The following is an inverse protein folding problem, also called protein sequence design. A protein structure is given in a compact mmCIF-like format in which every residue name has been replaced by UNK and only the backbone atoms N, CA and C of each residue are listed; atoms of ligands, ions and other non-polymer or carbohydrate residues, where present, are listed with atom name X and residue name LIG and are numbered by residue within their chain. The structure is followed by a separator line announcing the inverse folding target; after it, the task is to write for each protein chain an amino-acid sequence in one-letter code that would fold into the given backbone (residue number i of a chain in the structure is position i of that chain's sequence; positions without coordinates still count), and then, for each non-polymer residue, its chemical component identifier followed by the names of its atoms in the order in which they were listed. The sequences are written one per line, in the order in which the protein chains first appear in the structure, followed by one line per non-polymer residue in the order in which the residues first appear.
data_IF_382139456631
#
_entry.id   IF_382139456631
#
_cell.length_a   1.000
_cell.length_b   1.000
_cell.length_c   1.000
_cell.angle_alpha   90.00
_cell.angle_beta   90.00
_cell.angle_gamma   90.00
#
_symmetry.space_group_name_H-M   'P 1'
#
loop_
_entity.id
_entity.type
_entity.pdbx_description
1 polymer ?
#
# COMPACT_ATOMS: atom_id res chain seq x y z
N UNK A 1 10.47 8.83 21.99
CA UNK A 1 9.25 9.65 21.06
C UNK A 1 10.22 10.27 20.18
N UNK A 2 10.29 10.04 19.27
CA UNK A 2 10.94 10.47 18.37
C UNK A 2 10.08 11.82 17.61
N UNK A 3 11.00 12.98 18.06
CA UNK A 3 10.65 13.64 16.97
C UNK A 3 9.67 14.07 15.75
N UNK A 4 8.36 13.81 16.19
CA UNK A 4 7.62 13.71 14.18
C UNK A 4 7.94 15.15 13.89
N UNK A 5 9.23 15.24 12.57
CA UNK A 5 9.64 16.34 12.23
C UNK A 5 8.04 17.47 11.63
N UNK A 6 8.41 18.39 11.99
CA UNK A 6 7.59 19.73 12.19
C UNK A 6 6.60 19.80 11.39
N UNK A 7 5.43 19.38 11.37
CA UNK A 7 4.17 19.05 10.25
C UNK A 7 4.19 20.92 10.07
N UNK A 8 4.61 21.22 8.75
CA UNK A 8 4.85 22.96 8.44
C UNK A 8 3.46 23.44 7.73
N UNK A 9 3.29 24.16 7.87
CA UNK A 9 1.41 25.20 6.96
C UNK A 9 2.56 25.78 6.12
N UNK A 10 2.66 24.83 4.90
CA UNK A 10 3.31 25.11 3.71
C UNK A 10 2.88 26.58 3.21
N UNK A 11 1.71 27.27 3.58
CA UNK A 11 1.77 28.67 3.08
C UNK A 11 1.30 30.16 4.24
N UNK A 12 1.48 29.91 5.19
CA UNK A 12 1.42 30.46 5.97
C UNK A 12 2.95 30.32 7.14
N UNK A 13 3.96 29.67 6.70
CA UNK A 13 5.15 29.33 7.66
C UNK A 13 5.56 29.98 8.90
N UNK A 14 4.02 29.77 9.22
CA UNK A 14 4.03 30.05 10.94
C UNK A 14 3.83 28.95 11.68
N UNK A 15 5.34 29.01 12.81
CA UNK A 15 5.26 27.90 13.82
C UNK A 15 4.35 29.06 14.95
N UNK A 16 3.31 28.13 15.32
CA UNK A 16 2.54 28.25 16.47
C UNK A 16 2.97 26.92 17.47
N UNK A 17 3.04 27.87 18.42
CA UNK A 17 4.43 27.61 19.90
C UNK A 17 3.59 26.00 20.43
N UNK A 18 4.41 24.93 19.79
CA UNK A 18 4.65 23.64 21.02
C UNK A 18 6.30 23.67 21.22
N UNK A 19 6.38 24.34 22.83
CA UNK A 19 7.68 24.15 23.24
C UNK A 19 9.30 24.65 22.25
N UNK A 20 9.50 25.96 22.81
CA UNK A 20 10.77 26.08 22.25
C UNK A 20 11.59 24.99 22.23
N UNK A 21 12.88 24.46 21.38
CA UNK A 21 13.51 23.97 21.39
C UNK A 21 14.07 24.50 20.31
N UNK A 22 15.52 25.63 20.70
CA UNK A 22 16.83 26.30 20.10
C UNK A 22 17.34 25.83 18.64
N UNK A 23 17.23 26.39 17.54
CA UNK A 23 18.26 27.01 16.79
C UNK A 23 18.57 25.78 15.38
N UNK A 24 17.94 26.01 14.57
CA UNK A 24 17.67 25.40 12.85
C UNK A 24 19.41 25.72 12.46
N UNK A 25 20.48 25.71 13.04
CA UNK A 25 22.06 25.95 12.62
C UNK A 25 23.30 24.99 13.32
N UNK A 26 22.49 23.81 14.05
CA UNK A 26 23.27 22.88 14.75
C UNK A 26 22.93 21.48 14.37
N UNK A 27 22.08 21.15 13.47
CA UNK A 27 21.06 19.85 12.95
C UNK A 27 22.30 19.10 11.92
N UNK A 28 23.60 19.22 11.48
CA UNK A 28 24.68 18.61 10.98
C UNK A 28 25.57 17.96 12.02
N UNK A 29 25.77 18.55 13.25
CA UNK A 29 26.39 17.39 14.23
C UNK A 29 26.44 16.50 14.40
N UNK A 30 27.05 15.52 14.08
CA UNK A 30 26.60 13.62 14.50
C UNK A 30 26.80 13.65 15.94
N UNK A 31 25.37 13.17 16.72
CA UNK A 31 25.36 12.74 18.42
C UNK A 31 25.22 11.68 18.16
N UNK A 32 26.17 11.33 19.39
CA UNK A 32 26.43 10.06 20.30
C UNK A 32 25.13 9.82 20.70
N UNK A 33 24.28 8.19 20.57
CA UNK A 33 23.26 7.80 21.36
C UNK A 33 23.58 6.68 22.24
N UNK A 34 23.04 6.39 23.15
CA UNK A 34 22.89 5.29 24.41
C UNK A 34 21.86 4.59 24.25
N UNK A 35 21.60 3.07 24.34
CA UNK A 35 21.09 1.90 23.91
C UNK A 35 20.47 1.78 25.89
N UNK A 36 19.55 1.95 26.06
CA UNK A 36 19.03 2.11 27.32
C UNK A 36 18.79 0.85 27.69
N UNK A 37 17.84 -0.01 27.18
CA UNK A 37 17.96 -1.86 27.58
C UNK A 37 18.45 -2.28 26.41
N UNK A 38 18.91 -3.62 26.96
CA UNK A 38 19.82 -4.96 26.85
C UNK A 38 19.23 -6.02 27.01
N UNK A 39 18.44 -6.39 26.30
CA UNK A 39 17.23 -7.96 26.07
C UNK A 39 18.12 -9.38 25.89
N UNK A 40 18.10 -10.04 26.36
CA UNK A 40 19.16 -11.28 26.61
C UNK A 40 17.65 -12.12 26.57
N UNK A 41 18.25 -13.03 25.62
CA UNK A 41 16.89 -14.46 25.68
C UNK A 41 17.54 -15.53 25.77
N UNK A 42 17.30 -16.50 26.44
CA UNK A 42 17.50 -17.90 26.75
C UNK A 42 16.56 -18.79 26.13
N UNK A 43 17.35 -20.02 25.31
CA UNK A 43 16.53 -21.22 25.13
C UNK A 43 16.40 -21.83 26.21
N UNK A 44 15.38 -21.97 26.57
CA UNK A 44 14.44 -23.12 27.95
C UNK A 44 14.33 -24.23 27.57
N UNK A 45 14.14 -24.60 26.01
CA UNK A 45 13.47 -26.08 25.75
C UNK A 45 14.99 -27.00 25.82
N UNK A 46 14.59 -28.53 25.88
CA UNK A 46 15.56 -29.66 26.08
C UNK A 46 15.83 -29.50 24.54
N UNK A 47 16.24 -29.15 23.61
CA UNK A 47 16.65 -29.83 22.09
C UNK A 47 17.94 -30.42 21.76
N UNK A 48 17.51 -31.82 21.39
CA UNK A 48 18.62 -32.56 21.37
C UNK A 48 18.96 -32.62 19.65
N UNK A 49 20.16 -31.78 19.34
CA UNK A 49 20.95 -31.49 18.01
C UNK A 49 21.21 -33.17 17.65
N UNK A 50 21.54 -33.36 16.32
CA UNK A 50 22.04 -34.39 15.52
C UNK A 50 23.28 -33.46 15.00
N UNK A 51 24.71 -33.94 15.67
CA UNK A 51 25.87 -33.39 14.96
C UNK A 51 26.01 -33.54 13.22
N UNK A 52 25.30 -34.49 12.35
CA UNK A 52 25.09 -34.26 11.00
C UNK A 52 24.51 -33.30 10.78
N UNK A 53 23.36 -32.98 11.60
CA UNK A 53 22.14 -32.29 10.61
C UNK A 53 22.03 -30.81 11.48
N UNK A 54 22.94 -29.98 11.75
CA UNK A 54 23.18 -28.93 12.66
C UNK A 54 23.00 -27.83 11.60
N UNK A 55 21.84 -27.15 11.95
CA UNK A 55 21.23 -25.93 11.07
C UNK A 55 22.71 -24.79 10.88
N UNK A 56 22.87 -24.42 9.87
CA UNK A 56 24.06 -23.28 9.89
C UNK A 56 23.62 -21.95 11.03
N UNK A 57 22.34 -21.48 11.30
CA UNK A 57 21.63 -20.52 11.61
C UNK A 57 21.69 -20.62 13.30
N UNK A 58 21.96 -22.02 14.01
CA UNK A 58 21.90 -22.54 15.20
C UNK A 58 23.31 -22.28 15.62
N UNK A 59 24.08 -23.32 14.31
CA UNK A 59 25.28 -23.56 14.67
C UNK A 59 26.26 -22.37 15.50
N UNK A 60 26.22 -20.86 14.76
CA UNK A 60 26.68 -19.81 15.03
C UNK A 60 26.42 -19.04 16.57
N UNK A 61 25.79 -19.25 16.85
CA UNK A 61 25.27 -19.44 18.27
C UNK A 61 25.48 -20.40 19.14
N UNK A 62 25.65 -21.45 19.13
CA UNK A 62 26.06 -22.63 19.68
C UNK A 62 27.61 -22.70 19.97
N UNK A 63 27.30 -22.84 21.47
CA UNK A 63 29.08 -23.06 22.28
C UNK A 63 28.98 -24.57 22.74
N UNK A 64 29.81 -25.68 22.17
CA UNK A 64 29.99 -27.26 22.10
C UNK A 64 31.49 -27.49 22.99
N UNK A 65 30.85 -28.14 23.82
CA UNK A 65 32.28 -28.61 24.88
C UNK A 65 32.00 -30.38 24.64
N UNK A 66 33.00 -30.61 24.94
CA UNK A 66 33.31 -32.55 25.05
C UNK A 66 33.30 -32.80 25.95
N UNK A 67 32.52 -33.24 26.94
CA UNK A 67 32.74 -33.82 28.41
C UNK A 67 32.55 -35.47 28.08
N UNK A 68 33.85 -36.17 28.23
CA UNK A 68 34.44 -37.39 27.42
C UNK A 68 33.85 -38.27 26.38
N UNK A 69 32.78 -39.11 25.65
CA UNK A 69 32.35 -39.17 24.41
C UNK A 69 31.26 -38.32 24.40
N UNK A 70 30.64 -37.59 25.44
CA UNK A 70 29.55 -36.83 24.73
C UNK A 70 29.78 -35.70 24.49
N UNK A 71 28.83 -35.25 23.24
CA UNK A 71 29.20 -33.55 23.14
C UNK A 71 28.04 -33.20 23.74
N UNK A 72 28.50 -31.74 24.43
CA UNK A 72 27.01 -31.18 25.09
C UNK A 72 27.25 -29.67 24.91
N UNK A 73 26.32 -28.95 24.90
CA UNK A 73 26.56 -27.67 24.08
C UNK A 73 26.01 -26.65 25.36
N UNK A 74 26.33 -25.48 25.47
CA UNK A 74 25.53 -24.69 26.30
C UNK A 74 24.51 -23.98 26.15
N UNK A 75 23.63 -23.85 26.85
CA UNK A 75 21.97 -23.16 26.63
C UNK A 75 22.31 -22.05 25.68
N UNK A 76 21.67 -21.96 24.57
CA UNK A 76 21.56 -21.12 23.30
C UNK A 76 21.26 -19.73 23.97
N UNK A 77 22.43 -18.32 24.11
CA UNK A 77 21.86 -17.18 24.17
C UNK A 77 22.09 -16.04 23.08
N UNK A 78 20.82 -15.20 23.07
CA UNK A 78 20.38 -14.60 22.09
C UNK A 78 20.13 -13.27 22.10
N UNK A 79 21.52 -11.98 22.17
CA UNK A 79 20.93 -11.09 22.19
C UNK A 79 19.90 -10.48 20.99
N UNK A 80 19.03 -9.65 21.78
CA UNK A 80 17.58 -9.35 20.77
C UNK A 80 18.15 -7.80 20.22
N UNK A 81 18.60 -7.56 19.33
CA UNK A 81 19.36 -6.13 18.53
C UNK A 81 17.75 -5.75 17.56
N UNK A 82 17.00 -6.63 17.53
CA UNK A 82 15.61 -6.76 16.71
C UNK A 82 14.62 -5.66 17.65
N UNK A 83 14.44 -5.58 18.73
CA UNK A 83 13.63 -4.82 19.40
C UNK A 83 14.45 -3.80 19.97
N UNK A 84 15.96 -3.29 19.82
CA UNK A 84 16.26 -2.02 19.28
C UNK A 84 15.86 -1.50 18.46
N UNK A 85 15.14 -0.44 18.93
CA UNK A 85 14.75 1.10 18.16
C UNK A 85 15.29 2.18 18.06
N UNK A 86 15.36 2.79 17.19
CA UNK A 86 16.06 4.06 16.94
C UNK A 86 15.09 5.36 17.80
N UNK A 87 14.04 4.84 17.97
CA UNK A 87 13.01 5.66 18.57
C UNK A 87 13.41 5.63 20.18
N UNK A 88 14.22 4.66 20.86
CA UNK A 88 13.93 4.24 22.23
C UNK A 88 15.94 4.83 22.48
N UNK A 89 16.57 5.23 21.85
CA UNK A 89 17.76 6.01 21.53
C UNK A 89 18.03 7.22 22.41
N UNK A 90 18.85 7.10 23.76
CA UNK A 90 18.95 8.23 24.29
C UNK A 90 20.34 9.02 23.43
N UNK A 91 19.54 10.06 23.74
CA UNK A 91 21.03 10.99 22.74
C UNK A 91 22.40 11.33 24.22
N UNK A 92 23.49 11.41 23.85
CA UNK A 92 24.53 11.37 24.84
C UNK A 92 24.71 12.89 24.78
N UNK A 93 24.87 13.85 25.68
CA UNK A 93 25.33 15.17 25.83
C UNK A 93 26.70 15.39 26.65
N UNK A 94 27.15 16.20 26.61
CA UNK A 94 28.29 16.31 27.64
C UNK A 94 28.08 17.02 28.68
N UNK A 95 26.94 16.99 28.99
CA UNK A 95 26.17 17.09 30.73
C UNK A 95 25.90 15.87 30.85
N UNK A 96 25.86 14.84 30.86
CA UNK A 96 25.42 13.29 30.44
C UNK A 96 26.39 12.42 31.30
N UNK A 97 26.25 12.68 33.16
CA UNK A 97 27.72 11.90 33.78
C UNK A 97 26.86 10.06 33.85
N UNK A 98 25.58 10.30 33.78
CA UNK A 98 24.84 8.59 34.31
C UNK A 98 24.58 8.04 33.26
N UNK A 99 24.60 7.04 33.13
CA UNK A 99 23.42 6.40 31.72
C UNK A 99 23.05 5.44 31.92
N UNK A 100 21.55 5.05 32.33
CA UNK A 100 20.71 4.03 32.75
C UNK A 100 20.99 2.95 31.68
N UNK A 101 21.14 1.73 32.44
CA UNK A 101 20.91 0.48 31.49
C UNK A 101 20.04 -0.65 31.70
N UNK A 102 19.18 -1.04 31.41
CA UNK A 102 17.71 -1.83 31.95
C UNK A 102 18.80 -3.23 31.30
N UNK A 103 19.09 -4.08 32.11
CA UNK A 103 19.03 -5.95 31.60
C UNK A 103 17.62 -6.40 31.67
N UNK A 104 17.22 -6.77 30.84
CA UNK A 104 16.19 -7.68 30.44
C UNK A 104 16.36 -9.22 30.10
N UNK A 105 16.14 -10.29 31.21
CA UNK A 105 16.14 -11.66 30.70
C UNK A 105 15.04 -12.46 30.76
N UNK A 106 15.13 -13.32 29.17
CA UNK A 106 14.09 -13.84 29.08
C UNK A 106 14.22 -15.27 28.56
N UNK A 107 12.91 -16.05 28.79
CA UNK A 107 12.87 -17.69 27.93
C UNK A 107 12.45 -17.32 26.49
N UNK A 108 13.20 -18.03 25.74
CA UNK A 108 12.51 -18.12 23.91
C UNK A 108 12.61 -19.60 23.41
N UNK A 109 11.56 -19.98 22.91
CA UNK A 109 11.33 -20.81 22.17
C UNK A 109 12.31 -21.24 20.83
N UNK A 110 12.79 -22.67 20.79
CA UNK A 110 13.74 -22.44 19.87
C UNK A 110 13.07 -21.66 17.73
N UNK A 111 12.05 -22.34 18.20
CA UNK A 111 11.26 -21.63 16.75
C UNK A 111 11.33 -20.41 16.70
N UNK A 112 10.63 -19.89 17.56
CA UNK A 112 11.16 -18.50 17.73
C UNK A 112 12.57 -17.34 17.52
N UNK A 113 13.39 -18.59 17.97
CA UNK A 113 14.75 -17.54 18.28
C UNK A 113 15.07 -17.94 16.74
N UNK A 114 15.18 -18.88 16.14
CA UNK A 114 15.59 -19.27 14.03
C UNK A 114 14.80 -18.20 13.73
N UNK A 115 13.33 -17.89 13.73
CA UNK A 115 12.73 -17.16 13.20
C UNK A 115 13.04 -15.54 13.60
N UNK A 116 13.72 -14.82 14.86
CA UNK A 116 14.64 -13.89 14.94
C UNK A 116 15.71 -13.99 14.36
N UNK A 117 16.92 -14.68 13.78
CA UNK A 117 17.63 -14.89 13.22
C UNK A 117 17.59 -14.69 12.29
N UNK A 118 16.81 -15.45 10.84
CA UNK A 118 16.45 -15.09 9.86
C UNK A 118 15.90 -13.75 9.96
N UNK A 119 15.30 -12.83 10.66
CA UNK A 119 14.48 -11.47 10.84
C UNK A 119 15.71 -11.18 10.39
N UNK A 120 16.98 -10.68 11.08
CA UNK A 120 18.04 -9.88 11.79
C UNK A 120 18.92 -10.01 10.23
N UNK A 121 19.13 -11.24 9.90
CA UNK A 121 19.79 -11.11 8.57
C UNK A 121 19.29 -10.85 7.25
N UNK A 122 18.03 -10.62 7.15
CA UNK A 122 17.11 -10.03 6.28
C UNK A 122 16.97 -8.51 6.21
N UNK A 123 16.84 -8.09 7.54
CA UNK A 123 17.17 -6.54 8.04
C UNK A 123 18.74 -5.98 7.40
N UNK A 124 19.37 -7.13 7.73
CA UNK A 124 21.30 -6.55 7.39
C UNK A 124 21.15 -6.89 6.13
N UNK A 125 20.53 -7.35 5.29
CA UNK A 125 20.78 -7.84 4.16
C UNK A 125 19.88 -6.34 3.34
N UNK A 126 18.74 -6.10 3.85
CA UNK A 126 18.36 -4.52 3.05
C UNK A 126 18.60 -3.25 3.53
N UNK A 127 20.01 -3.21 4.41
CA UNK A 127 20.73 -1.98 4.34
C UNK A 127 21.92 -2.91 3.31
N UNK A 128 22.76 -3.70 3.35
CA UNK A 128 23.36 -4.00 2.43
C UNK A 128 22.89 -3.48 0.82
N UNK A 129 21.24 -3.80 0.37
CA UNK A 129 20.85 -3.17 -0.67
C UNK A 129 20.38 -1.98 -0.59
N UNK A 130 20.76 -1.07 0.01
CA UNK A 130 21.25 0.39 0.71
C UNK A 130 19.39 0.98 0.77
N UNK A 131 18.87 0.28 1.36
CA UNK A 131 18.27 0.91 2.36
C UNK A 131 18.84 1.82 3.67
N UNK A 132 17.76 2.59 3.98
CA UNK A 132 18.33 3.77 5.13
C UNK A 132 18.05 3.11 6.59
N UNK A 133 18.69 3.55 7.18
CA UNK A 133 18.66 2.70 8.98
C UNK A 133 17.40 2.94 9.30
N UNK A 134 16.46 3.96 8.74
CA UNK A 134 15.04 4.79 9.67
C UNK A 134 14.23 3.80 8.60
N UNK A 135 14.36 2.97 7.43
CA UNK A 135 13.15 2.09 6.70
C UNK A 135 13.57 0.93 6.92
N UNK A 136 14.64 0.64 7.52
CA UNK A 136 14.61 -0.57 8.32
C UNK A 136 14.45 -0.79 9.30
N UNK A 137 14.41 0.59 10.56
CA UNK A 137 14.10 0.25 11.35
C UNK A 137 12.48 0.18 11.81
N UNK A 138 11.59 1.01 10.31
CA UNK A 138 10.44 0.83 10.23
C UNK A 138 9.80 -0.53 10.37
N UNK A 139 10.56 -1.49 9.13
CA UNK A 139 10.71 -2.95 8.93
C UNK A 139 10.64 -3.99 10.45
N UNK A 140 11.28 -3.02 11.85
CA UNK A 140 11.73 -3.80 12.50
C UNK A 140 10.57 -3.44 13.70
N UNK A 141 9.71 -2.16 13.45
CA UNK A 141 8.64 -2.13 14.51
C UNK A 141 7.82 -3.10 13.98
N UNK A 142 7.10 -3.29 12.36
CA UNK A 142 6.53 -4.51 11.82
C UNK A 142 6.16 -5.57 12.62
N UNK A 143 7.56 -5.62 12.63
CA UNK A 143 7.47 -7.47 13.55
C UNK A 143 7.57 -7.04 15.46
N UNK A 144 8.01 -6.53 15.67
CA UNK A 144 8.04 -6.10 16.91
C UNK A 144 7.27 -5.26 17.81
N UNK A 145 6.44 -4.33 17.33
CA UNK A 145 5.34 -3.19 17.57
C UNK A 145 3.91 -4.23 17.31
N UNK A 146 3.81 -5.22 16.23
CA UNK A 146 2.82 -5.50 15.89
C UNK A 146 2.70 -6.82 16.65
N UNK A 147 1.58 -7.67 16.76
CA UNK A 147 1.17 -8.85 17.21
C UNK A 147 1.20 -9.63 15.73
N UNK A 148 2.10 -10.63 16.12
CA UNK A 148 2.08 -11.55 14.70
C UNK A 148 1.08 -12.33 14.21
N UNK A 149 -0.16 -12.42 14.86
CA UNK A 149 -1.55 -13.13 14.06
C UNK A 149 -2.42 -12.17 13.39
N UNK A 150 -1.86 -10.71 13.72
CA UNK A 150 -2.52 -9.58 12.57
C UNK A 150 -1.44 -9.83 11.81
N UNK A 151 -0.52 -9.20 11.87
CA UNK A 151 0.63 -9.53 10.69
C UNK A 151 0.51 -10.47 9.59
N UNK A 152 0.09 -11.99 10.20
CA UNK A 152 0.54 -13.12 8.99
C UNK A 152 -1.30 -12.76 8.43
N UNK A 153 -2.34 -12.37 9.12
CA UNK A 153 -3.67 -12.05 8.46
C UNK A 153 -3.32 -11.30 7.37
N UNK A 154 -2.69 -10.14 7.48
CA UNK A 154 -2.41 -9.46 6.54
C UNK A 154 -1.52 -9.86 5.37
N UNK A 155 -0.58 -10.51 6.12
CA UNK A 155 0.03 -11.06 4.64
C UNK A 155 -1.14 -12.07 3.64
N UNK A 156 -1.97 -12.95 4.61
CA UNK A 156 -2.42 -14.12 3.76
C UNK A 156 -3.33 -13.32 2.57
N UNK A 157 -3.95 -12.16 3.40
CA UNK A 157 -4.75 -11.64 2.74
C UNK A 157 -4.20 -10.43 1.75
N UNK A 158 -3.20 -10.08 1.49
CA UNK A 158 -2.39 -9.22 0.54
C UNK A 158 -2.25 -10.75 0.00
N UNK A 159 -1.75 -11.69 0.24
CA UNK A 159 -1.80 -12.79 -1.35
C UNK A 159 -2.71 -12.93 -2.13
N UNK A 160 -4.19 -13.45 -1.17
CA UNK A 160 -5.58 -13.29 -1.96
C UNK A 160 -5.84 -11.85 -2.84
N UNK A 161 -5.94 -10.81 -2.31
CA UNK A 161 -6.15 -9.91 -3.02
C UNK A 161 -5.05 -9.54 -4.32
N UNK A 162 -3.81 -9.95 -4.51
CA UNK A 162 -2.45 -10.28 -5.35
C UNK A 162 -3.09 -11.06 -6.42
N UNK A 163 -3.12 -12.43 -5.59
CA UNK A 163 -4.36 -13.50 -6.54
C UNK A 163 -5.12 -13.34 -7.67
N UNK A 164 -6.30 -12.38 -6.86
CA UNK A 164 -7.22 -12.30 -7.82
C UNK A 164 -7.43 -10.65 -8.89
N UNK A 165 -6.36 -10.09 -8.28
CA UNK A 165 -5.90 -8.92 -8.95
C UNK A 165 -4.60 -9.55 -10.51
N UNK A 166 -3.69 -10.63 -9.87
CA UNK A 166 -3.28 -11.22 -11.08
C UNK A 166 -4.23 -12.11 -12.35
N UNK A 167 -4.94 -12.79 -11.35
CA UNK A 167 -6.53 -12.99 -12.03
C UNK A 167 -7.00 -12.27 -13.19
N UNK A 168 -7.72 -10.98 -13.04
CA UNK A 168 -8.42 -9.82 -13.04
C UNK A 168 -7.36 -9.77 -14.23
N UNK A 169 -6.22 -9.39 -14.12
CA UNK A 169 -4.77 -8.98 -14.94
C UNK A 169 -4.76 -10.16 -16.17
N UNK A 170 -4.70 -10.97 -15.56
CA UNK A 170 -4.48 -11.98 -16.81
C UNK A 170 -5.28 -12.54 -17.93
N UNK A 171 -6.86 -12.05 -17.19
CA UNK A 171 -8.39 -12.24 -17.92
C UNK A 171 -8.02 -10.99 -18.94
N UNK A 172 -7.58 -9.77 -18.31
CA UNK A 172 -7.62 -8.46 -18.98
C UNK A 172 -6.66 -8.79 -20.65
N UNK A 173 -5.21 -9.42 -20.19
CA UNK A 173 -4.76 -9.65 -21.17
C UNK A 173 -4.83 -10.62 -22.43
N UNK A 174 -5.49 -11.56 -21.63
CA UNK A 174 -6.16 -12.74 -22.55
C UNK A 174 -6.98 -11.73 -23.50
N UNK A 175 -8.20 -10.90 -22.79
CA UNK A 175 -8.87 -9.95 -23.71
C UNK A 175 -8.13 -9.58 -24.64
N UNK A 176 -7.01 -8.49 -24.83
CA UNK A 176 -6.49 -7.45 -25.01
C UNK A 176 -5.67 -8.69 -26.70
N UNK A 177 -5.04 -9.85 -26.13
CA UNK A 177 -4.20 -10.93 -27.10
C UNK A 177 -5.29 -11.33 -27.89
N UNK A 178 -6.43 -11.04 -28.30
CA UNK A 178 -7.26 -11.69 -29.40
C UNK A 178 -8.13 -10.94 -30.31
N UNK A 179 -7.65 -9.24 -30.13
CA UNK A 179 -8.31 -8.23 -30.95
C UNK A 179 -7.28 -8.01 -31.72
N UNK A 180 -7.51 -7.98 -32.94
CA UNK A 180 -7.11 -7.98 -34.10
C UNK A 180 -7.34 -6.52 -34.74
N UNK A 181 -8.10 -5.68 -34.42
CA UNK A 181 -8.31 -3.97 -34.17
C UNK A 181 -8.51 -3.38 -32.94
N UNK A 182 -8.38 -2.12 -33.43
CA UNK A 182 -8.22 -0.75 -31.79
C UNK A 182 -9.47 -0.13 -32.29
N UNK A 183 -10.06 -0.12 -33.31
CA UNK A 183 -11.11 0.15 -33.65
C UNK A 183 -12.34 0.35 -32.89
N UNK A 184 -12.35 1.62 -31.79
CA UNK A 184 -13.42 1.61 -30.69
C UNK A 184 -12.60 2.07 -28.99
N UNK A 185 -11.20 1.26 -29.34
CA UNK A 185 -10.37 2.58 -28.03
C UNK A 185 -10.46 3.85 -28.77
N UNK A 186 -10.19 4.06 -29.76
CA UNK A 186 -10.34 5.74 -30.52
C UNK A 186 -11.42 6.45 -30.15
N UNK A 187 -12.48 5.51 -30.11
CA UNK A 187 -13.88 6.46 -29.67
C UNK A 187 -13.95 6.14 -28.40
N UNK A 188 -13.41 5.51 -27.43
CA UNK A 188 -13.46 6.02 -25.94
C UNK A 188 -11.73 6.87 -25.57
N UNK A 189 -11.24 7.02 -26.28
CA UNK A 189 -10.22 8.14 -26.13
C UNK A 189 -10.97 9.37 -26.53
N UNK A 190 -11.74 9.43 -27.69
CA UNK A 190 -12.59 10.22 -28.78
C UNK A 190 -13.58 10.61 -27.86
N UNK A 191 -14.26 10.21 -26.99
CA UNK A 191 -15.11 10.44 -26.04
C UNK A 191 -14.89 10.54 -24.51
N UNK A 192 -13.14 10.61 -24.12
CA UNK A 192 -12.83 11.48 -23.58
C UNK A 192 -12.32 13.09 -24.10
N UNK A 193 -11.37 13.08 -25.17
CA UNK A 193 -11.30 13.94 -25.52
C UNK A 193 -12.39 14.96 -25.77
N UNK A 194 -13.57 14.68 -26.55
CA UNK A 194 -15.19 15.18 -26.50
C UNK A 194 -15.49 15.48 -24.73
N UNK A 195 -15.64 14.97 -23.71
CA UNK A 195 -16.20 15.16 -22.53
C UNK A 195 -14.94 16.35 -22.20
N UNK A 196 -13.62 16.01 -22.23
CA UNK A 196 -13.08 17.18 -21.44
C UNK A 196 -12.75 18.13 -22.77
N UNK A 197 -12.99 18.17 -23.53
CA UNK A 197 -13.20 19.37 -24.94
C UNK A 197 -11.52 19.78 -24.63
N UNK A 198 -10.45 19.21 -24.94
CA UNK A 198 -8.62 18.98 -24.48
C UNK A 198 -8.15 19.67 -25.91
N UNK A 199 -8.09 21.52 -26.14
CA UNK A 199 -7.20 22.04 -27.01
C UNK A 199 -6.09 22.01 -26.86
N UNK A 200 -5.55 21.15 -27.53
CA UNK A 200 -3.83 21.44 -27.38
C UNK A 200 -3.58 22.34 -28.31
N UNK A 201 -2.74 23.26 -28.05
CA UNK A 201 -2.18 24.70 -28.69
C UNK A 201 -0.83 24.37 -28.27
N UNK A 202 -0.65 23.88 -29.95
CA UNK A 202 1.38 24.04 -29.74
C UNK A 202 2.05 25.35 -29.99
N UNK A 203 2.85 25.95 -29.27
CA UNK A 203 3.15 27.24 -28.64
C UNK A 203 4.76 26.66 -28.88
N UNK A 204 5.85 26.12 -30.03
CA UNK A 204 7.13 25.90 -29.50
C UNK A 204 7.38 24.59 -29.05
N UNK A 205 8.31 23.98 -28.24
CA UNK A 205 8.30 23.05 -27.61
C UNK A 205 7.67 22.73 -26.66
N UNK A 206 6.36 23.35 -26.24
CA UNK A 206 5.92 23.12 -24.94
C UNK A 206 4.59 22.95 -25.29
N UNK A 207 3.84 21.78 -25.02
CA UNK A 207 2.25 21.55 -25.81
C UNK A 207 1.66 22.37 -24.43
N UNK A 208 0.81 23.34 -24.37
CA UNK A 208 -0.42 24.01 -23.70
C UNK A 208 -1.25 23.39 -23.50
N UNK A 209 -2.28 23.03 -22.84
CA UNK A 209 -3.38 22.25 -22.69
C UNK A 209 -4.62 23.11 -22.26
N UNK A 210 -5.42 23.55 -22.98
CA UNK A 210 -6.69 24.13 -22.77
C UNK A 210 -8.12 23.56 -23.03
N UNK A 211 -8.51 23.39 -21.74
CA UNK A 211 -10.22 22.21 -21.52
C UNK A 211 -11.54 23.51 -20.82
N UNK A 212 -11.78 23.63 -21.99
CA UNK A 212 -13.05 24.41 -22.44
C UNK A 212 -14.54 23.87 -22.55
N UNK A 213 -15.17 23.39 -21.42
CA UNK A 213 -16.30 22.56 -21.07
C UNK A 213 -17.58 23.15 -21.91
N UNK A 214 -18.47 22.16 -22.49
CA UNK A 214 -19.37 22.56 -23.55
C UNK A 214 -20.42 21.46 -23.06
N UNK A 215 -21.09 21.10 -21.80
CA UNK A 215 -22.19 20.18 -21.64
C UNK A 215 -22.72 20.94 -20.26
N UNK A 216 -23.38 22.25 -20.59
CA UNK A 216 -23.74 23.06 -19.49
C UNK A 216 -24.91 22.62 -18.75
N UNK A 217 -25.59 20.93 -18.88
CA UNK A 217 -26.52 20.88 -17.87
C UNK A 217 -25.92 19.44 -16.79
N UNK A 218 -25.02 18.80 -17.35
CA UNK A 218 -24.46 17.69 -16.44
C UNK A 218 -22.99 18.81 -16.14
N UNK A 219 -22.55 19.92 -16.32
CA UNK A 219 -21.26 20.12 -15.92
C UNK A 219 -21.29 21.00 -14.63
N UNK A 220 -22.58 21.60 -13.64
CA UNK A 220 -22.94 22.57 -12.54
C UNK A 220 -22.05 21.19 -11.92
N UNK A 221 -22.71 19.98 -11.50
CA UNK A 221 -22.34 18.81 -10.50
C UNK A 221 -21.05 18.33 -10.95
N UNK A 222 -20.55 18.54 -11.41
CA UNK A 222 -18.81 18.38 -12.09
C UNK A 222 -17.91 18.99 -12.21
N UNK A 223 -17.90 20.87 -12.55
CA UNK A 223 -17.06 21.87 -12.26
C UNK A 223 -17.26 21.61 -10.52
N UNK A 224 -18.91 21.48 -9.99
CA UNK A 224 -18.38 22.13 -8.95
C UNK A 224 -17.50 20.97 -7.69
N UNK A 225 -17.36 19.72 -8.27
CA UNK A 225 -16.26 19.05 -8.19
C UNK A 225 -15.15 18.70 -8.05
N UNK A 226 -14.67 19.12 -9.51
CA UNK A 226 -13.19 19.65 -10.50
C UNK A 226 -13.12 20.97 -9.13
N UNK A 227 -13.72 21.63 -8.93
CA UNK A 227 -13.55 22.80 -8.27
C UNK A 227 -13.41 22.32 -6.38
N UNK A 228 -13.95 21.08 -6.00
CA UNK A 228 -13.94 20.30 -5.12
C UNK A 228 -12.44 20.07 -5.07
N UNK A 229 -11.68 19.48 -6.39
CA UNK A 229 -10.63 18.71 -6.21
C UNK A 229 -9.47 19.34 -6.07
N UNK A 230 -9.92 20.70 -6.89
CA UNK A 230 -8.70 22.05 -6.71
C UNK A 230 -8.56 23.05 -5.18
N UNK A 231 -9.84 22.87 -5.38
CA UNK A 231 -10.19 23.71 -4.04
C UNK A 231 -10.00 22.67 -2.46
N UNK A 232 -10.00 21.66 -2.95
CA UNK A 232 -9.96 20.30 -1.97
C UNK A 232 -8.41 20.05 -1.84
N UNK A 233 -7.51 20.69 -2.65
CA UNK A 233 -6.08 20.50 -2.54
C UNK A 233 -5.42 21.71 -2.41
N UNK A 234 -5.66 23.37 -2.90
CA UNK A 234 -6.24 23.99 -1.94
C UNK A 234 -6.24 24.06 -0.07
N UNK A 235 -7.73 24.08 -0.18
CA UNK A 235 -8.17 23.61 1.32
C UNK A 235 -7.17 22.51 2.10
N UNK A 236 -6.26 21.13 1.47
CA UNK A 236 -5.50 20.71 1.99
C UNK A 236 -4.10 21.50 2.28
N UNK A 237 -3.86 22.23 0.90
CA UNK A 237 -2.55 23.42 1.37
C UNK A 237 -2.67 24.32 2.35
N UNK A 238 -3.61 25.15 2.77
CA UNK A 238 -4.62 25.77 3.17
C UNK A 238 -4.24 25.14 5.16
N UNK A 239 -5.59 23.79 5.73
CA UNK A 239 -5.58 23.63 6.33
C UNK A 239 -4.93 22.13 7.37
N UNK A 240 -4.30 21.86 6.01
CA UNK A 240 -3.67 20.65 6.77
C UNK A 240 -1.80 21.03 6.48
N UNK A 241 -1.46 20.40 7.87
CA UNK A 241 -0.18 20.29 7.52
C UNK A 241 0.74 19.02 7.55
N UNK A 242 1.78 19.82 6.55
CA UNK A 242 2.27 18.39 5.34
C UNK A 242 4.21 18.84 5.97
N UNK A 243 4.53 17.53 5.78
CA UNK A 243 5.75 17.73 6.42
C UNK A 243 7.14 18.01 4.94
N UNK A 244 6.53 17.68 3.93
CA UNK A 244 7.06 18.60 2.92
C UNK A 244 6.46 19.05 1.36
N UNK A 245 6.42 19.64 0.70
CA UNK A 245 5.93 19.79 -0.81
C UNK A 245 5.73 18.96 -1.73
N UNK A 246 6.72 17.70 -1.61
CA UNK A 246 6.77 16.37 -1.61
C UNK A 246 4.84 15.66 -1.13
N UNK A 247 5.29 15.55 0.25
CA UNK A 247 4.01 14.97 0.87
C UNK A 247 2.90 15.61 0.44
N UNK A 248 2.78 16.97 0.39
CA UNK A 248 1.66 17.59 -0.22
C UNK A 248 0.84 16.91 -1.97
N UNK A 249 2.20 16.82 -2.09
CA UNK A 249 1.52 16.62 -3.92
C UNK A 249 1.27 14.94 -3.85
N UNK A 250 2.22 14.52 -3.43
CA UNK A 250 1.39 12.72 -3.56
C UNK A 250 0.14 12.48 -2.96
N UNK A 251 -0.06 13.25 -1.25
CA UNK A 251 -1.33 13.14 -1.16
C UNK A 251 -2.58 13.80 -1.46
N UNK A 252 -2.28 15.02 -2.88
CA UNK A 252 -2.99 15.41 -3.41
C UNK A 252 -3.45 15.11 -4.47
N UNK A 253 -2.39 14.15 -5.05
CA UNK A 253 -2.28 12.72 -6.45
C UNK A 253 -3.31 11.66 -5.61
N UNK A 254 -2.88 11.40 -4.92
CA UNK A 254 -3.77 9.88 -4.18
C UNK A 254 -5.31 10.58 -4.12
N UNK A 255 -5.46 11.34 -3.46
CA UNK A 255 -7.08 11.86 -3.41
C UNK A 255 -7.25 12.44 -4.22
N UNK A 256 -6.44 13.19 -5.84
CA UNK A 256 -7.18 12.86 -7.19
C UNK A 256 -7.74 11.95 -7.83
N UNK A 257 -6.83 10.97 -7.68
CA UNK A 257 -6.91 9.71 -7.99
C UNK A 257 -8.18 8.78 -7.18
N UNK A 258 -8.73 8.94 -6.62
CA UNK A 258 -9.48 9.05 -5.58
C UNK A 258 -10.70 9.47 -6.11
N UNK A 259 -10.52 10.93 -6.38
CA UNK A 259 -11.84 11.96 -6.92
C UNK A 259 -12.26 11.40 -8.04
N UNK A 260 -11.26 10.77 -8.95
CA UNK A 260 -11.62 10.32 -10.58
C UNK A 260 -11.96 9.11 -11.04
N UNK A 261 -11.69 8.34 -10.17
CA UNK A 261 -11.79 6.68 -9.90
C UNK A 261 -13.23 7.00 -9.91
N UNK A 262 -13.98 7.57 -8.58
CA UNK A 262 -15.08 7.78 -8.78
C UNK A 262 -15.98 7.92 -9.82
N UNK A 263 -15.61 8.90 -10.36
CA UNK A 263 -16.19 9.72 -11.34
C UNK A 263 -16.19 9.01 -12.92
N UNK A 264 -14.83 8.06 -12.95
CA UNK A 264 -15.03 7.24 -14.06
C UNK A 264 -15.44 6.04 -14.14
N UNK A 265 -16.35 5.58 -13.16
CA UNK A 265 -16.66 4.77 -12.49
C UNK A 265 -18.79 5.21 -12.62
N UNK A 266 -19.27 5.81 -12.53
CA UNK A 266 -20.52 6.39 -12.39
C UNK A 266 -20.96 6.51 -14.46
N UNK A 267 -20.23 6.73 -15.32
CA UNK A 267 -21.18 6.72 -16.20
C UNK A 267 -21.48 5.60 -16.81
N UNK A 268 -21.03 4.64 -16.51
CA UNK A 268 -21.57 2.77 -16.69
C UNK A 268 -22.88 2.56 -15.92
N UNK A 269 -22.70 3.35 -14.67
CA UNK A 269 -24.09 2.95 -13.94
C UNK A 269 -25.20 3.98 -14.75
N UNK A 270 -25.04 5.16 -15.28
CA UNK A 270 -25.61 6.04 -15.32
C UNK A 270 -26.24 5.52 -17.27
N UNK A 271 -25.03 4.85 -17.72
CA UNK A 271 -25.42 4.81 -19.17
C UNK A 271 -27.35 3.11 -19.09
N UNK A 272 -26.48 2.52 -17.81
CA UNK A 272 -27.38 1.43 -17.36
C UNK A 272 -28.76 1.46 -17.20
N UNK A 273 -28.82 2.72 -16.54
CA UNK A 273 -30.37 3.41 -15.63
C UNK A 273 -31.32 4.11 -17.18
N UNK A 274 -30.46 4.69 -18.39
CA UNK A 274 -30.73 5.35 -18.99
C UNK A 274 -31.38 4.52 -20.04
N UNK A 275 -30.29 3.25 -20.15
CA UNK A 275 -30.95 2.20 -21.42
C UNK A 275 -31.63 1.34 -20.94
N UNK A 276 -32.27 1.38 -19.55
CA UNK A 276 -32.45 0.33 -18.65
C UNK A 276 -32.32 -1.32 -19.05
N UNK A 277 -31.08 -1.24 -19.46
CA UNK A 277 -29.91 -2.31 -20.03
C UNK A 277 -28.77 -2.72 -19.20
N UNK A 278 -28.21 -3.78 -18.99
CA UNK A 278 -27.10 -4.31 -18.13
C UNK A 278 -26.06 -5.03 -19.36
N UNK A 279 -25.38 -4.14 -19.57
CA UNK A 279 -24.00 -5.39 -20.75
C UNK A 279 -23.68 -6.31 -19.85
N UNK A 280 -23.96 -7.08 -20.70
CA UNK A 280 -23.03 -8.67 -20.33
C UNK A 280 -21.63 -8.67 -20.40
N UNK A 281 -20.96 -9.03 -18.82
CA UNK A 281 -20.38 -9.17 -18.47
C UNK A 281 -19.58 -10.53 -18.09
N UNK A 282 -18.37 -10.86 -18.51
CA UNK A 282 -17.90 -12.50 -18.32
C UNK A 282 -18.40 -13.22 -17.07
N UNK A 283 -18.78 -13.99 -16.80
CA UNK A 283 -19.13 -14.62 -15.53
C UNK A 283 -17.91 -14.32 -14.41
N UNK A 284 -16.22 -14.93 -15.17
CA UNK A 284 -15.21 -15.29 -14.32
C UNK A 284 -15.06 -13.18 -13.58
N UNK A 285 -14.60 -12.69 -15.06
CA UNK A 285 -14.48 -11.19 -14.79
C UNK A 285 -15.54 -10.69 -13.63
N UNK A 286 -16.54 -11.08 -13.31
CA UNK A 286 -17.67 -10.52 -12.43
C UNK A 286 -17.20 -10.83 -11.05
N UNK A 287 -17.07 -12.40 -10.96
CA UNK A 287 -16.41 -13.02 -10.03
C UNK A 287 -14.97 -12.21 -9.13
N UNK A 288 -14.55 -12.06 -10.17
CA UNK A 288 -13.22 -11.37 -9.61
C UNK A 288 -13.01 -9.82 -9.07
N UNK A 289 -13.97 -8.84 -9.48
CA UNK A 289 -14.68 -8.15 -9.27
C UNK A 289 -15.07 -8.36 -7.75
N UNK A 290 -16.35 -8.81 -7.68
CA UNK A 290 -16.89 -9.36 -6.75
C UNK A 290 -15.87 -10.06 -5.33
N UNK A 291 -15.19 -10.58 -5.48
CA UNK A 291 -13.80 -10.83 -4.57
C UNK A 291 -12.84 -9.86 -4.05
N UNK A 292 -13.10 -9.31 -4.82
CA UNK A 292 -12.08 -8.00 -4.53
C UNK A 292 -12.26 -7.23 -3.73
N UNK A 293 -13.60 -6.63 -3.83
CA UNK A 293 -14.60 -5.81 -3.34
C UNK A 293 -15.10 -6.82 -2.05
N UNK A 294 -15.61 -8.09 -1.54
CA UNK A 294 -15.54 -8.54 -0.41
C UNK A 294 -14.56 -8.17 0.58
N UNK A 295 -13.53 -8.66 -0.28
CA UNK A 295 -11.87 -8.66 1.12
C UNK A 295 -11.77 -7.45 1.36
N UNK A 296 -12.16 -6.27 0.39
CA UNK A 296 -11.42 -5.07 0.91
C UNK A 296 -12.19 -4.56 2.04
N UNK A 297 -13.94 -4.82 2.05
CA UNK A 297 -14.75 -4.80 2.84
C UNK A 297 -14.39 -5.51 4.18
N UNK A 298 -14.37 -6.05 4.61
CA UNK A 298 -14.10 -7.23 5.39
C UNK A 298 -12.78 -6.75 6.05
N UNK A 299 -11.82 -5.93 5.45
CA UNK A 299 -10.29 -6.00 5.82
C UNK A 299 -10.70 -4.14 6.31
N UNK A 300 -11.43 -3.67 5.89
CA UNK A 300 -11.30 -2.02 5.96
C UNK A 300 -11.70 -1.88 7.33
N UNK A 301 -12.82 -2.86 7.53
CA UNK A 301 -13.45 -3.39 9.23
C UNK A 301 -11.99 -3.56 10.03
N UNK A 302 -11.64 -4.91 9.53
CA UNK A 302 -10.69 -5.87 10.89
C UNK A 302 -9.17 -4.96 10.85
N UNK A 303 -8.72 -3.89 10.03
CA UNK A 303 -7.40 -3.54 9.83
C UNK A 303 -7.55 -1.95 9.64
N UNK A 304 -6.63 -1.38 10.26
CA UNK A 304 -6.74 -0.01 11.03
C UNK A 304 -6.22 0.58 9.85
N UNK A 305 -7.03 0.85 8.22
CA UNK A 305 -6.16 1.27 6.96
C UNK A 305 -6.45 2.99 6.93
N UNK A 306 -5.65 3.27 6.26
CA UNK A 306 -5.74 4.97 6.12
C UNK A 306 -7.19 5.51 5.69
N UNK A 307 -8.02 6.24 6.04
CA UNK A 307 -9.40 6.82 5.92
C UNK A 307 -9.19 7.07 4.54
N UNK A 308 -8.51 7.85 4.12
CA UNK A 308 -8.51 7.96 2.29
C UNK A 308 -8.80 6.49 1.53
N UNK A 309 -8.22 5.57 2.07
CA UNK A 309 -7.95 4.35 1.65
C UNK A 309 -9.39 3.37 1.99
N UNK A 310 -9.83 3.25 2.78
CA UNK A 310 -11.21 3.02 3.40
C UNK A 310 -11.91 3.47 2.03
N UNK A 311 -12.56 4.93 2.48
CA UNK A 311 -13.14 6.06 1.20
C UNK A 311 -13.12 5.44 0.00
N UNK A 312 -11.89 5.51 -0.60
CA UNK A 312 -12.02 4.23 -2.01
C UNK A 312 -12.37 3.03 -2.06
N UNK A 313 -12.27 2.32 -0.93
CA UNK A 313 -12.70 0.92 -1.19
C UNK A 313 -14.20 0.80 -0.83
N UNK A 314 -14.71 1.61 0.25
CA UNK A 314 -16.10 2.32 0.51
C UNK A 314 -17.29 2.36 -1.12
N UNK A 315 -16.50 3.86 -1.69
CA UNK A 315 -17.13 3.76 -3.10
C UNK A 315 -17.22 2.78 -3.85
N UNK A 316 -16.31 1.66 -3.80
CA UNK A 316 -16.09 0.38 -5.05
C UNK A 316 -17.18 -0.59 -5.21
N UNK A 317 -17.54 -0.66 -3.21
CA UNK A 317 -18.50 -1.42 -2.89
C UNK A 317 -20.02 -0.59 -2.75
N UNK A 318 -19.98 0.48 -2.60
CA UNK A 318 -21.37 1.11 -2.92
C UNK A 318 -21.62 1.27 -4.81
N UNK A 319 -21.00 1.33 -5.68
CA UNK A 319 -20.43 1.56 -6.47
C UNK A 319 -21.24 -0.12 -7.70
N UNK A 320 -20.52 -1.21 -6.85
CA UNK A 320 -20.55 -2.86 -7.22
C UNK A 320 -22.07 -3.07 -6.56
N UNK A 321 -22.71 -2.84 -5.64
CA UNK A 321 -23.91 -2.88 -5.29
C UNK A 321 -24.99 -2.07 -6.21
N UNK A 322 -25.26 -1.28 -6.11
CA UNK A 322 -25.72 -0.20 -7.58
C UNK A 322 -25.83 -1.15 -8.40
N UNK A 323 -24.42 -1.31 -8.80
CA UNK A 323 -24.45 -2.50 -10.12
C UNK A 323 -25.13 -3.46 -10.09
N UNK A 324 -24.75 -4.58 -9.36
CA UNK A 324 -26.21 -5.47 -8.81
C UNK A 324 -27.48 -4.93 -8.85
N UNK A 325 -27.83 -4.24 -8.02
CA UNK A 325 -29.61 -3.75 -8.29
C UNK A 325 -30.05 -3.77 -9.68
N UNK A 326 -28.90 -2.92 -10.51
CA UNK A 326 -29.54 -2.54 -11.87
C UNK A 326 -29.76 -3.79 -12.28
N UNK A 327 -28.43 -4.92 -12.30
CA UNK A 327 -28.65 -6.43 -13.35
C UNK A 327 -29.84 -7.22 -12.74
N UNK A 328 -30.41 -6.76 -11.49
CA UNK A 328 -31.42 -7.53 -11.06
C UNK A 328 -32.78 -6.91 -12.18
N UNK A 329 -32.51 -6.00 -12.08
CA UNK A 329 -33.88 -4.84 -12.08
C UNK A 329 -33.68 -5.04 -13.61
N UNK A 330 -32.81 -4.90 -14.39
CA UNK A 330 -32.97 -4.30 -16.03
C UNK A 330 -32.42 -6.01 -16.33
N UNK A 331 -32.65 -6.23 -17.78
CA UNK A 331 -32.41 -7.39 -18.51
C UNK A 331 -30.87 -7.01 -19.12
N UNK A 332 -30.31 -8.42 -19.08
CA UNK A 332 -28.74 -8.54 -19.48
C UNK A 332 -29.02 -8.02 -21.19
N UNK A 333 -28.26 -7.11 -21.63
CA UNK A 333 -28.14 -6.62 -23.14
C UNK A 333 -26.84 -7.68 -23.79
N UNK A 334 -26.87 -8.42 -24.67
CA UNK A 334 -25.80 -9.57 -25.06
C UNK A 334 -25.40 -8.65 -26.43
N UNK A 335 -25.92 -7.30 -27.21
CA UNK A 335 -25.94 -6.83 -28.06
C UNK A 335 -24.87 -5.84 -27.87
N UNK A 336 -25.12 -5.25 -26.22
CA UNK A 336 -24.58 -4.15 -25.74
C UNK A 336 -22.93 -4.32 -25.54
N UNK A 337 -21.77 -3.26 -26.31
CA UNK A 337 -20.48 -3.22 -25.65
C UNK A 337 -20.20 -3.30 -24.00
N UNK A 338 -19.84 -3.86 -23.37
CA UNK A 338 -19.21 -4.18 -21.75
C UNK A 338 -18.42 -3.03 -21.69
N UNK A 339 -17.88 -2.95 -20.87
CA UNK A 339 -16.84 -1.49 -20.20
C UNK A 339 -15.51 -2.19 -20.74
N UNK A 340 -14.93 -3.53 -21.28
CA UNK A 340 -14.22 -4.54 -21.76
C UNK A 340 -14.16 -3.65 -23.25
N UNK A 341 -15.53 -3.55 -23.84
CA UNK A 341 -15.14 -3.10 -25.07
C UNK A 341 -16.29 -4.38 -26.25
N UNK A 342 -16.63 -5.92 -25.42
CA UNK A 342 -17.40 -6.81 -26.12
C UNK A 342 -18.71 -6.66 -25.98
N UNK A 343 -19.17 -7.16 -26.96
CA UNK A 343 -20.56 -7.72 -27.06
C UNK A 343 -20.47 -9.27 -27.40
N UNK A 344 -21.84 -9.56 -26.25
CA UNK A 344 -21.79 -10.90 -26.79
C UNK A 344 -22.11 -11.75 -28.02
N UNK A 345 -22.83 -11.49 -28.80
CA UNK A 345 -23.05 -11.64 -30.66
C UNK A 345 -21.58 -11.16 -31.23
N UNK A 346 -20.67 -10.55 -30.64
CA UNK A 346 -18.89 -9.96 -30.93
C UNK A 346 -18.08 -11.75 -30.74
N UNK A 347 -18.92 -12.86 -30.75
CA UNK A 347 -17.94 -13.91 -30.76
C UNK A 347 -17.35 -13.95 -32.31
N UNK A 348 -15.77 -14.56 -32.14
CA UNK A 348 -15.02 -14.53 -33.25
C UNK A 348 -15.99 -15.72 -34.49
N UNK A 349 -16.10 -15.39 -35.85
CA UNK A 349 -16.10 -16.32 -36.75
C UNK A 349 -15.06 -17.08 -36.48
N UNK A 350 -15.37 -18.41 -35.83
CA UNK A 350 -14.28 -19.51 -36.14
C UNK A 350 -13.87 -19.69 -37.43
N UNK A 351 -12.55 -20.17 -37.41
CA UNK A 351 -11.94 -20.67 -37.99
C UNK A 351 -12.39 -21.42 -38.99
N UNK A 352 -13.09 -22.06 -40.20
CA UNK A 352 -13.50 -23.15 -40.95
C UNK A 352 -11.98 -23.94 -40.89
N UNK A 353 -12.11 -24.96 -40.08
CA UNK A 353 -11.19 -26.23 -40.81
C UNK A 353 -11.56 -26.22 -42.03
N UNK A 354 -10.83 -26.23 -43.31
CA UNK A 354 -10.60 -26.63 -44.66
C UNK A 354 -9.75 -27.90 -44.50
N UNK A 355 -10.46 -28.63 -44.57
CA UNK A 355 -9.80 -30.21 -44.61
C UNK A 355 -8.79 -30.14 -45.81
#
# INVERSE_FOLDING_TARGET
MLPKPPEISLITGQDEPQQKQSSDSELDRPVSHWRSRLTVNVVSENFQFDREALPGDVHRYMRVYQSGKKMIYLPLLFVDELSNRVKDLMEINSSTTELPLTISYDSIALGKLRFWIHMQDAVYSLQQFGFTEKDADEIKGIFVDTNLYFLALTFFVAAFHLLFDFLAFKNDISFWKHKKSMVGMSSKVWKVKKAFKIHVIWRGLTPTFLVNSFLGSWTNRRNEQRNMTHCGAVYSLVFVKYKSWYSWIINSLVNGVYAFGFLFMLPQLFVNYKLKSVAHLPWKAFMYKAFNTFIDDVFAFIITMPTSHRLACFRDDVVFLVYLYQRWLYPVDKTRVNEYGVSYDEKPKGKSHKD
#
